data_IF_294109176846
#
_entry.id   IF_294109176846
#
_cell.length_a   1.000
_cell.length_b   1.000
_cell.length_c   1.000
_cell.angle_alpha   90.00
_cell.angle_beta   90.00
_cell.angle_gamma   90.00
#
_symmetry.space_group_name_H-M   'P 1'
#
loop_
_entity.id
_entity.type
_entity.pdbx_description
1 polymer ?
#
# COMPACT_ATOMS: atom_id res chain seq x y z
N UNK A 1 -20.14 33.40 -6.12
CA UNK A 1 -19.00 33.79 -6.68
C UNK A 1 -18.10 34.94 -5.83
N UNK A 2 -17.09 34.76 -4.43
CA UNK A 2 -17.03 35.69 -3.93
C UNK A 2 -16.40 35.16 -2.60
N UNK A 3 -15.88 33.97 -1.96
CA UNK A 3 -15.69 33.64 -0.97
C UNK A 3 -14.60 32.75 -0.76
N UNK A 4 -13.55 33.27 -1.57
CA UNK A 4 -11.94 32.59 -1.23
C UNK A 4 -10.70 33.35 -1.91
N UNK A 5 -11.15 34.59 -2.08
CA UNK A 5 -10.40 35.66 -2.30
C UNK A 5 -10.34 36.34 -0.90
N UNK A 6 -9.57 36.34 -0.10
CA UNK A 6 -8.60 37.22 1.25
C UNK A 6 -7.96 37.47 0.59
N UNK A 7 -7.49 39.16 0.19
CA UNK A 7 -6.63 39.61 -0.34
C UNK A 7 -5.04 38.91 -0.05
N UNK A 8 -4.69 37.97 0.51
CA UNK A 8 -3.68 37.46 0.84
C UNK A 8 -3.13 35.60 0.89
N UNK A 9 -4.59 35.52 0.67
CA UNK A 9 -3.97 33.55 0.29
C UNK A 9 -5.31 33.73 -0.99
N UNK A 10 -4.77 33.02 -1.93
CA UNK A 10 -5.64 32.54 -3.28
C UNK A 10 -5.56 30.47 -2.79
N UNK A 11 -6.79 29.94 -2.80
CA UNK A 11 -6.65 28.48 -3.39
C UNK A 11 -7.00 28.22 -4.89
N UNK A 12 -6.63 27.64 -5.49
CA UNK A 12 -6.95 26.89 -6.89
C UNK A 12 -7.27 25.35 -6.53
N UNK A 13 -7.53 24.78 -5.54
CA UNK A 13 -8.21 23.17 -5.62
C UNK A 13 -9.37 23.07 -6.15
N UNK A 14 -9.91 23.76 -6.97
CA UNK A 14 -11.03 23.13 -7.67
C UNK A 14 -12.13 23.60 -8.64
N UNK A 15 -12.20 25.03 -8.46
CA UNK A 15 -13.15 26.09 -9.27
C UNK A 15 -12.74 27.10 -10.29
N UNK A 16 -11.43 27.45 -9.73
CA UNK A 16 -10.81 28.72 -10.76
C UNK A 16 -9.78 27.78 -11.60
N UNK A 17 -9.53 27.64 -13.13
CA UNK A 17 -8.73 28.25 -14.12
C UNK A 17 -7.33 28.59 -13.69
N UNK A 18 -6.67 27.64 -13.12
CA UNK A 18 -5.06 28.32 -12.89
C UNK A 18 -4.58 29.04 -14.17
N UNK A 19 -4.48 30.43 -14.12
CA UNK A 19 -4.66 31.55 -14.99
C UNK A 19 -3.22 31.83 -14.96
N UNK A 20 -2.61 31.30 -15.29
CA UNK A 20 -1.09 31.48 -15.73
C UNK A 20 -0.53 33.06 -15.90
N UNK A 21 -0.89 33.64 -17.20
CA UNK A 21 -0.94 34.88 -17.47
C UNK A 21 -1.12 35.93 -16.27
N UNK A 22 -1.97 35.61 -15.80
CA UNK A 22 -2.94 36.96 -14.74
C UNK A 22 -1.87 36.67 -13.53
N UNK A 23 -1.40 35.58 -12.79
CA UNK A 23 -0.99 35.30 -12.01
C UNK A 23 0.90 35.80 -11.98
N UNK A 24 0.94 35.81 -12.72
CA UNK A 24 2.47 36.06 -13.26
C UNK A 24 2.73 37.45 -13.57
N UNK A 25 1.59 38.16 -14.38
CA UNK A 25 1.54 39.18 -14.51
C UNK A 25 1.00 40.32 -12.72
N UNK A 26 -0.14 39.58 -12.50
CA UNK A 26 -0.42 40.77 -11.10
C UNK A 26 0.49 40.46 -9.72
N UNK A 27 1.35 39.10 -10.07
CA UNK A 27 1.77 39.20 -8.29
C UNK A 27 3.33 39.09 -8.82
N UNK A 28 3.95 39.41 -10.19
CA UNK A 28 5.06 39.28 -10.58
C UNK A 28 6.11 37.86 -10.28
N UNK A 29 4.95 36.69 -10.26
CA UNK A 29 5.76 35.31 -9.85
C UNK A 29 6.27 34.80 -11.06
N UNK A 30 7.53 34.17 -11.73
CA UNK A 30 8.20 33.19 -12.46
C UNK A 30 7.20 32.52 -13.37
N UNK A 31 7.42 32.58 -14.44
CA UNK A 31 6.38 31.57 -15.38
C UNK A 31 6.56 30.29 -15.08
N UNK A 32 8.25 29.89 -14.63
CA UNK A 32 8.74 28.81 -14.75
C UNK A 32 7.74 27.99 -12.91
N UNK A 33 7.48 28.82 -11.84
CA UNK A 33 6.63 28.36 -10.89
C UNK A 33 5.55 28.42 -11.38
N UNK A 34 4.40 28.74 -11.72
CA UNK A 34 3.63 28.51 -12.49
C UNK A 34 3.25 27.39 -13.33
N UNK A 35 4.02 26.91 -13.97
CA UNK A 35 4.54 25.58 -14.86
C UNK A 35 4.70 24.19 -13.51
N UNK A 36 5.98 24.43 -13.16
CA UNK A 36 6.13 23.56 -11.81
C UNK A 36 4.89 23.56 -10.63
N UNK A 37 4.54 24.19 -10.16
CA UNK A 37 2.83 24.41 -9.41
C UNK A 37 1.73 23.53 -10.01
N UNK A 38 2.18 23.45 -11.42
CA UNK A 38 0.78 22.55 -12.41
C UNK A 38 0.86 21.31 -12.68
N UNK A 39 2.22 20.61 -12.56
CA UNK A 39 2.79 19.88 -13.21
C UNK A 39 2.24 18.48 -12.01
N UNK A 40 1.95 17.34 -12.38
CA UNK A 40 1.47 16.23 -11.71
C UNK A 40 2.36 15.15 -11.14
N UNK A 41 3.54 15.46 -12.00
CA UNK A 41 4.94 14.74 -11.78
C UNK A 41 5.88 15.43 -11.19
N UNK A 42 5.80 16.44 -10.55
CA UNK A 42 7.17 17.35 -10.30
C UNK A 42 7.10 16.98 -8.48
N UNK A 43 8.62 16.85 -8.33
CA UNK A 43 8.73 16.08 -7.33
C UNK A 43 9.18 17.20 -5.95
N UNK A 44 8.63 16.93 -4.83
CA UNK A 44 8.79 17.87 -3.70
C UNK A 44 9.91 19.01 -3.53
N UNK A 45 9.84 19.96 -3.51
CA UNK A 45 11.34 20.44 -3.56
C UNK A 45 10.78 22.25 -3.01
N UNK A 46 11.77 23.11 -2.86
CA UNK A 46 12.28 24.13 -2.57
C UNK A 46 13.26 25.07 -3.52
N UNK A 47 12.37 26.05 -4.00
CA UNK A 47 13.06 27.00 -4.46
C UNK A 47 12.91 28.23 -4.52
N UNK A 48 14.01 29.49 -4.62
CA UNK A 48 13.63 30.96 -4.43
C UNK A 48 14.24 31.54 -5.64
N UNK A 49 13.19 32.34 -6.31
CA UNK A 49 13.52 33.21 -7.38
C UNK A 49 14.21 34.60 -6.59
N UNK A 50 15.74 34.90 -7.27
CA UNK A 50 16.19 36.23 -6.73
C UNK A 50 15.99 37.40 -7.18
N UNK A 51 15.25 37.55 -8.31
CA UNK A 51 14.62 38.43 -8.87
C UNK A 51 13.43 39.28 -8.34
N UNK A 52 12.11 38.24 -8.40
CA UNK A 52 10.93 38.48 -7.69
C UNK A 52 11.44 38.24 -6.28
N UNK A 53 11.65 37.77 -5.40
CA UNK A 53 11.83 37.20 -4.05
C UNK A 53 10.46 36.21 -3.88
N UNK A 54 10.05 35.32 -4.71
CA UNK A 54 9.19 34.42 -5.09
C UNK A 54 9.81 32.91 -4.25
N UNK A 55 9.03 32.66 -3.55
CA UNK A 55 9.68 31.34 -2.77
C UNK A 55 8.41 30.11 -3.58
N UNK A 56 8.78 29.19 -4.04
CA UNK A 56 8.04 27.97 -4.41
C UNK A 56 8.46 26.67 -3.36
N UNK A 57 7.17 26.38 -3.02
CA UNK A 57 7.57 25.15 -2.16
C UNK A 57 6.48 23.92 -2.77
N UNK A 58 6.98 23.05 -3.11
CA UNK A 58 6.40 21.35 -3.08
C UNK A 58 6.18 20.45 -2.46
N UNK A 59 5.40 19.87 -1.73
CA UNK A 59 4.89 19.47 -0.88
C UNK A 59 4.33 18.30 -1.26
N UNK A 60 4.24 16.86 -0.80
CA UNK A 60 3.69 16.12 -1.59
C UNK A 60 2.77 15.66 -0.36
N UNK A 61 1.77 15.26 -1.21
CA UNK A 61 -0.01 15.12 0.31
C UNK A 61 -0.36 13.67 -0.07
N UNK A 62 -1.45 12.83 0.62
CA UNK A 62 -1.72 11.87 0.40
C UNK A 62 -3.02 12.00 -0.08
N UNK A 63 -3.59 11.25 -1.17
CA UNK A 63 -4.75 10.83 -1.57
C UNK A 63 -5.51 9.41 -1.25
N UNK A 64 -6.63 9.38 -2.07
CA UNK A 64 -7.14 8.21 -2.10
C UNK A 64 -7.42 8.21 -3.68
N UNK A 65 -6.47 6.80 -4.08
CA UNK A 65 -6.28 6.36 -5.33
C UNK A 65 -8.04 5.58 -5.81
N UNK A 66 -8.16 6.43 -7.10
CA UNK A 66 -9.53 6.01 -7.74
C UNK A 66 -8.75 4.92 -8.85
N UNK A 67 -7.66 4.57 -9.21
CA UNK A 67 -7.60 3.58 -10.18
C UNK A 67 -7.66 2.13 -9.21
N UNK A 68 -7.55 1.78 -8.99
CA UNK A 68 -7.86 0.49 -8.02
C UNK A 68 -6.43 0.13 -7.65
N UNK A 69 -5.63 0.47 -8.53
CA UNK A 69 -4.05 -0.06 -8.29
C UNK A 69 -3.57 0.49 -6.66
N UNK A 70 -4.05 0.77 -5.77
CA UNK A 70 -3.73 0.93 -4.52
C UNK A 70 -4.39 1.69 -3.91
N UNK A 71 -4.29 1.82 -2.26
CA UNK A 71 -5.56 2.59 -1.39
C UNK A 71 -5.64 3.91 -1.54
N UNK A 72 -4.32 4.28 -1.07
CA UNK A 72 -3.97 5.49 -1.28
C UNK A 72 -2.62 5.69 -2.37
N UNK A 73 -2.39 7.10 -2.89
CA UNK A 73 -1.45 7.81 -3.72
C UNK A 73 -0.99 8.94 -3.20
N UNK A 74 -0.18 9.84 -3.48
CA UNK A 74 0.62 10.84 -3.38
C UNK A 74 1.05 11.72 -4.11
N UNK A 75 1.17 13.10 -4.08
CA UNK A 75 1.20 13.98 -5.38
C UNK A 75 1.83 15.08 -4.88
N UNK A 76 2.11 16.44 -5.72
CA UNK A 76 2.69 17.56 -5.29
C UNK A 76 1.06 18.49 -4.97
N UNK A 77 1.49 19.23 -4.22
CA UNK A 77 0.94 20.65 -3.73
C UNK A 77 2.26 21.59 -3.58
N UNK A 78 1.39 22.59 -4.63
CA UNK A 78 2.21 23.59 -4.52
C UNK A 78 2.17 24.92 -3.42
N UNK A 79 3.06 25.57 -2.73
CA UNK A 79 2.58 27.03 -2.36
C UNK A 79 3.48 27.79 -2.92
N UNK A 80 3.11 28.59 -3.95
CA UNK A 80 4.29 30.04 -4.12
C UNK A 80 3.85 31.13 -3.20
N UNK A 81 4.56 32.17 -2.25
CA UNK A 81 5.13 32.50 -1.22
C UNK A 81 5.59 34.23 -1.98
N UNK A 82 4.59 34.99 -1.99
CA UNK A 82 5.03 36.23 -2.75
C UNK A 82 5.49 37.23 -1.49
N UNK A 83 5.31 38.36 -1.93
CA UNK A 83 5.79 39.87 -0.64
C UNK A 83 4.05 40.19 -0.44
N UNK A 84 3.01 39.78 -0.96
CA UNK A 84 1.73 40.09 -1.40
C UNK A 84 0.81 39.10 -0.73
N UNK A 85 1.19 37.85 -1.56
CA UNK A 85 0.26 36.78 -1.72
C UNK A 85 1.02 35.49 -1.24
N UNK A 86 0.23 34.45 -0.76
CA UNK A 86 0.22 33.10 -0.79
C UNK A 86 -0.27 32.45 -1.36
N UNK A 87 -0.29 31.54 -2.79
CA UNK A 87 -1.34 31.14 -3.67
C UNK A 87 -1.09 29.63 -3.49
N UNK A 88 -1.94 28.91 -2.95
CA UNK A 88 -1.42 27.03 -2.89
C UNK A 88 -2.48 26.28 -3.74
N UNK A 89 -2.21 25.81 -4.83
CA UNK A 89 -2.22 24.42 -5.66
C UNK A 89 -2.51 23.36 -5.67
N UNK A 90 -3.25 22.70 -6.46
CA UNK A 90 -2.91 20.81 -6.38
C UNK A 90 -2.99 20.34 -7.39
N UNK A 91 -2.03 19.84 -8.00
CA UNK A 91 -2.17 19.99 -9.43
C UNK A 91 -2.81 18.61 -9.93
N UNK A 92 -3.14 17.57 -9.35
CA UNK A 92 -4.75 17.00 -9.50
C UNK A 92 -6.04 17.22 -8.56
N UNK A 93 -7.10 17.39 -9.31
CA UNK A 93 -8.58 17.66 -8.65
C UNK A 93 -8.69 16.51 -7.44
N UNK A 94 -8.18 15.17 -7.86
CA UNK A 94 -8.70 14.29 -6.67
C UNK A 94 -8.32 14.47 -5.12
N UNK A 95 -6.70 15.46 -5.54
CA UNK A 95 -6.39 16.16 -3.87
C UNK A 95 -6.97 17.21 -3.52
N UNK A 96 -8.02 17.58 -4.56
CA UNK A 96 -8.60 19.27 -4.27
C UNK A 96 -9.65 18.46 -2.80
N UNK A 97 -10.18 18.07 -3.24
CA UNK A 97 -11.55 16.77 -2.24
C UNK A 97 -11.05 16.30 -0.80
N UNK A 98 -9.88 16.44 -0.60
CA UNK A 98 -9.45 15.99 0.80
C UNK A 98 -8.97 17.29 1.48
N UNK A 99 -8.37 18.63 1.21
CA UNK A 99 -8.15 20.02 1.39
C UNK A 99 -9.53 20.56 1.68
N UNK A 100 -10.98 19.95 0.77
CA UNK A 100 -12.30 20.61 0.90
C UNK A 100 -12.77 19.82 2.03
N UNK A 101 -12.79 18.68 2.87
CA UNK A 101 -13.03 17.93 3.92
C UNK A 101 -12.53 18.17 5.05
N UNK A 102 -11.32 18.45 5.38
CA UNK A 102 -10.12 18.62 6.22
C UNK A 102 -10.62 20.00 6.70
N UNK A 103 -11.15 19.91 8.11
CA UNK A 103 -10.88 21.47 8.95
C UNK A 103 -9.58 21.59 8.86
N UNK A 104 -8.52 21.56 8.10
CA UNK A 104 -7.30 22.16 8.22
C UNK A 104 -7.12 23.05 7.81
N UNK A 105 -7.86 23.82 7.44
CA UNK A 105 -7.22 25.14 7.08
C UNK A 105 -8.26 26.60 7.74
N UNK A 106 -9.60 26.08 8.56
CA UNK A 106 -10.62 26.98 9.03
C UNK A 106 -9.67 28.00 10.07
N UNK A 107 -8.68 27.95 10.50
CA UNK A 107 -8.09 28.39 11.58
C UNK A 107 -6.58 29.72 10.88
N UNK A 108 -6.30 29.09 10.25
CA UNK A 108 -5.16 29.17 9.46
C UNK A 108 -4.93 31.12 8.67
N UNK A 109 -4.20 31.64 9.90
CA UNK A 109 -4.38 33.22 9.23
C UNK A 109 -3.09 33.87 8.13
N UNK A 110 -3.14 34.04 6.66
CA UNK A 110 -2.55 34.19 5.71
C UNK A 110 -1.39 35.20 5.78
N UNK A 111 -1.89 35.80 6.77
CA UNK A 111 -1.02 37.09 7.16
C UNK A 111 0.56 36.89 7.71
N UNK A 112 0.87 35.79 8.49
CA UNK A 112 1.61 35.27 8.97
C UNK A 112 2.15 33.83 8.30
N UNK A 113 3.18 34.33 6.97
CA UNK A 113 2.84 33.72 5.72
C UNK A 113 4.15 31.98 5.92
N UNK A 114 5.12 32.48 7.21
CA UNK A 114 5.61 31.41 7.40
C UNK A 114 4.97 30.26 8.43
N UNK A 115 4.39 31.35 9.68
CA UNK A 115 3.60 30.07 10.40
C UNK A 115 2.22 29.55 9.86
N UNK A 116 1.58 30.32 8.60
CA UNK A 116 0.66 29.72 7.65
C UNK A 116 0.92 28.26 6.86
N UNK A 117 2.21 28.48 5.92
CA UNK A 117 3.00 27.36 5.59
C UNK A 117 3.08 26.23 5.81
N UNK A 118 4.14 26.60 7.39
CA UNK A 118 4.19 25.46 8.42
C UNK A 118 3.29 25.07 8.89
N UNK A 119 2.30 25.17 9.21
CA UNK A 119 1.04 24.81 9.58
C UNK A 119 0.17 23.90 9.08
N UNK A 120 0.07 24.30 7.62
CA UNK A 120 -0.49 23.51 6.50
C UNK A 120 0.28 22.64 6.22
N UNK A 121 1.70 22.17 6.07
CA UNK A 121 2.69 21.18 5.94
C UNK A 121 2.46 20.32 7.40
N UNK A 122 2.56 20.51 8.87
CA UNK A 122 1.82 19.84 9.47
C UNK A 122 0.48 19.22 9.74
N UNK A 123 -0.16 19.82 8.91
CA UNK A 123 -1.84 19.04 9.03
C UNK A 123 -1.66 18.03 7.73
N UNK A 124 -1.08 18.46 6.63
CA UNK A 124 -0.51 17.07 5.86
C UNK A 124 0.55 15.77 6.35
N UNK A 125 0.86 15.90 7.31
CA UNK A 125 1.85 15.36 7.98
C UNK A 125 1.73 14.22 8.90
N UNK A 126 -0.12 15.21 9.26
CA UNK A 126 -0.51 14.46 10.17
C UNK A 126 -1.75 13.62 9.30
N UNK A 127 -1.91 14.28 8.19
CA UNK A 127 -3.20 13.57 7.43
C UNK A 127 -1.84 11.96 7.07
N UNK A 128 -0.82 11.56 6.41
CA UNK A 128 -0.12 10.58 6.65
C UNK A 128 -0.36 9.31 7.50
N UNK A 129 -0.34 10.50 9.04
CA UNK A 129 -0.14 8.78 10.08
C UNK A 129 -1.31 8.61 10.13
N UNK A 130 -2.79 9.31 9.82
CA UNK A 130 -4.14 9.07 9.78
C UNK A 130 -4.45 8.04 8.68
N UNK A 131 -3.84 8.05 7.46
CA UNK A 131 -3.73 6.95 6.56
C UNK A 131 -3.11 6.08 6.78
N UNK A 132 -1.49 5.73 6.98
CA UNK A 132 -1.09 4.64 7.62
C UNK A 132 -1.82 4.04 8.62
N UNK A 133 -2.30 4.74 9.28
CA UNK A 133 -3.12 3.78 10.75
C UNK A 133 -4.32 3.09 9.99
N UNK A 134 -5.02 3.89 9.04
CA UNK A 134 -6.47 3.31 8.10
C UNK A 134 -5.77 1.97 7.59
N UNK A 135 -4.36 2.02 6.64
CA UNK A 135 -3.98 1.19 5.89
C UNK A 135 -3.05 -0.30 7.22
N UNK A 136 -2.73 0.02 8.24
CA UNK A 136 -2.36 -1.18 9.27
C UNK A 136 -3.93 -1.71 9.86
N UNK A 137 -4.90 -0.72 10.19
CA UNK A 137 -6.20 -1.70 10.56
C UNK A 137 -6.74 -2.61 8.99
N UNK A 138 -6.73 -2.47 8.29
CA UNK A 138 -6.90 -3.18 6.65
C UNK A 138 -6.19 -4.43 6.77
N UNK A 139 -4.76 -4.17 6.85
CA UNK A 139 -3.82 -5.40 7.09
C UNK A 139 -3.84 -6.36 7.97
N UNK A 140 -4.51 -5.78 9.52
CA UNK A 140 -4.49 -6.58 10.35
C UNK A 140 -6.00 -7.51 10.18
N UNK A 141 -7.03 -7.01 9.54
CA UNK A 141 -8.24 -7.58 9.19
C UNK A 141 -8.11 -8.90 8.51
N UNK A 142 -6.99 -8.89 6.94
CA UNK A 142 -6.40 -9.61 6.09
C UNK A 142 -6.06 -10.61 6.96
N UNK A 143 -4.62 -10.20 7.90
CA UNK A 143 -3.82 -11.16 8.40
C UNK A 143 -5.12 -12.21 9.23
N UNK A 144 -6.07 -11.36 9.83
CA UNK A 144 -6.91 -12.26 10.99
C UNK A 144 -7.82 -13.62 10.34
N UNK A 145 -8.05 -12.79 8.34
CA UNK A 145 -8.58 -13.89 7.46
C UNK A 145 -7.99 -15.00 7.11
N UNK A 146 -6.79 -14.60 6.64
CA UNK A 146 -5.32 -15.27 6.18
C UNK A 146 -5.49 -16.46 7.43
N UNK A 147 -5.80 -16.48 8.26
CA UNK A 147 -5.32 -17.78 9.74
C UNK A 147 -6.55 -18.53 9.36
N UNK A 148 -7.72 -18.57 8.64
CA UNK A 148 -8.84 -19.03 8.55
C UNK A 148 -8.90 -19.68 6.85
N UNK A 149 -9.05 -19.03 5.85
CA UNK A 149 -9.28 -19.77 4.39
C UNK A 149 -8.57 -18.56 3.33
N UNK A 150 -7.10 -18.25 3.25
CA UNK A 150 -6.71 -17.74 2.42
C UNK A 150 -7.52 -17.82 0.71
N UNK A 151 -7.54 -16.30 0.55
CA UNK A 151 -8.03 -16.14 -0.48
C UNK A 151 -7.18 -15.14 -1.76
N UNK A 152 -7.72 -15.75 -2.83
CA UNK A 152 -7.05 -14.28 -3.58
C UNK A 152 -7.20 -12.68 -3.39
N UNK A 153 -7.97 -12.66 -3.41
CA UNK A 153 -8.61 -10.83 -2.98
C UNK A 153 -8.31 -10.48 -1.62
N UNK A 154 -7.41 -11.39 -1.18
CA UNK A 154 -6.75 -11.10 0.35
C UNK A 154 -5.40 -10.46 0.19
N UNK A 155 -4.98 -11.25 -1.09
CA UNK A 155 -3.50 -11.05 -1.51
C UNK A 155 -3.42 -9.83 -2.25
N UNK A 156 -4.37 -9.56 -3.12
CA UNK A 156 -4.45 -8.56 -4.13
C UNK A 156 -4.70 -7.18 -2.87
N UNK A 157 -5.22 -7.21 -1.97
CA UNK A 157 -6.20 -5.95 -0.78
C UNK A 157 -4.30 -5.72 -0.02
N UNK A 158 -3.51 -6.80 0.03
CA UNK A 158 -2.29 -7.03 0.69
C UNK A 158 -1.21 -5.82 -0.23
N UNK A 159 -1.41 -6.23 -1.69
CA UNK A 159 -0.64 -5.83 -2.84
C UNK A 159 -1.13 -4.08 -2.51
N UNK A 160 -2.14 -3.89 -2.37
CA UNK A 160 -2.55 -2.36 -2.62
C UNK A 160 -2.19 -1.50 -1.87
N UNK A 161 -2.33 -2.10 -0.46
CA UNK A 161 -1.58 -1.15 0.99
C UNK A 161 -0.05 -1.29 0.90
N UNK A 162 0.95 -2.46 0.45
CA UNK A 162 1.83 -2.10 -0.18
C UNK A 162 2.09 -0.76 -1.13
N UNK A 163 1.66 -1.03 -2.15
CA UNK A 163 1.88 0.25 -2.99
C UNK A 163 1.40 1.51 -2.51
N UNK A 164 0.42 1.62 -1.84
CA UNK A 164 0.34 2.87 -0.94
C UNK A 164 1.11 3.15 0.09
N UNK A 165 2.05 2.39 0.78
CA UNK A 165 3.08 2.88 2.01
C UNK A 165 4.33 2.98 1.28
N UNK A 166 4.71 2.19 -0.22
CA UNK A 166 6.02 2.35 -0.97
C UNK A 166 5.44 3.98 -1.57
N UNK A 167 4.07 4.66 -1.85
CA UNK A 167 3.81 5.93 -2.17
C UNK A 167 4.53 7.15 -1.37
N UNK A 168 3.55 6.50 -0.02
CA UNK A 168 4.37 7.39 1.16
C UNK A 168 5.85 7.36 1.58
N UNK A 169 6.51 6.41 1.71
CA UNK A 169 7.60 6.58 2.10
C UNK A 169 8.34 7.00 1.09
N UNK A 170 8.07 7.56 -0.28
CA UNK A 170 8.60 7.87 -1.50
C UNK A 170 8.53 9.35 -0.66
N UNK A 171 7.13 9.80 -0.67
CA UNK A 171 7.12 11.20 -0.68
C UNK A 171 7.20 11.60 0.63
N UNK A 172 7.40 11.23 1.77
CA UNK A 172 7.52 11.56 3.21
C UNK A 172 9.00 11.56 3.16
N UNK A 173 10.06 11.38 2.10
CA UNK A 173 11.48 10.98 2.11
C UNK A 173 11.42 12.18 1.83
N UNK A 174 10.92 12.72 0.25
CA UNK A 174 11.33 13.44 -0.69
C UNK A 174 10.65 15.34 0.65
N UNK A 175 9.57 14.88 1.27
CA UNK A 175 9.38 16.13 2.14
C UNK A 175 9.97 16.47 3.00
N UNK A 176 11.06 15.45 3.71
CA UNK A 176 11.87 15.40 4.70
C UNK A 176 12.77 16.18 3.93
N UNK A 177 13.25 15.93 3.00
CA UNK A 177 13.92 17.15 2.21
C UNK A 177 13.66 18.20 2.17
N UNK A 178 12.75 18.93 2.09
CA UNK A 178 12.23 19.98 1.92
C UNK A 178 12.19 21.13 2.89
N UNK A 179 11.53 20.32 4.42
CA UNK A 179 11.82 20.99 5.50
C UNK A 179 13.30 20.65 5.85
N UNK A 180 14.15 19.85 5.78
CA UNK A 180 15.98 20.24 5.83
C UNK A 180 16.28 21.43 5.82
N UNK A 181 15.85 21.93 4.15
CA UNK A 181 15.92 22.94 3.63
C UNK A 181 14.99 24.27 4.00
N UNK A 182 14.14 24.08 4.46
CA UNK A 182 13.50 25.30 5.52
C UNK A 182 14.22 25.63 6.56
N UNK A 183 14.57 24.53 7.34
CA UNK A 183 15.65 24.75 8.81
C UNK A 183 16.68 25.67 8.20
N UNK A 184 17.48 25.54 7.41
CA UNK A 184 18.49 25.86 7.19
C UNK A 184 18.74 27.47 7.27
N UNK A 185 17.11 27.87 7.50
CA UNK A 185 16.57 29.47 7.67
C UNK A 185 17.19 30.23 6.34
N UNK A 186 17.67 29.76 4.97
CA UNK A 186 17.61 30.85 3.85
C UNK A 186 16.61 30.57 2.73
N UNK A 187 15.42 30.68 3.44
CA UNK A 187 14.37 30.34 2.65
C UNK A 187 13.08 31.28 3.07
N UNK A 188 13.48 30.67 4.27
CA UNK A 188 11.87 31.32 5.16
C UNK A 188 12.64 31.90 6.04
N UNK A 189 11.98 32.85 7.04
CA UNK A 189 12.63 33.61 8.44
C UNK A 189 11.27 32.78 9.28
N UNK A 190 12.43 32.36 10.16
CA UNK A 190 12.08 31.66 11.51
C UNK A 190 12.76 32.69 12.54
N UNK A 191 11.40 32.99 13.14
CA UNK A 191 11.18 32.84 14.76
C UNK A 191 10.87 32.13 15.12
N UNK A 192 11.44 32.14 16.75
CA UNK A 192 11.05 30.97 17.85
C UNK A 192 9.91 30.40 17.59
N UNK A 193 8.59 30.47 17.55
CA UNK A 193 7.55 30.09 17.60
C UNK A 193 7.34 29.00 16.28
N UNK A 194 8.12 29.78 14.88
CA UNK A 194 8.18 29.23 14.07
C UNK A 194 9.20 27.77 13.81
N UNK A 195 10.16 28.03 14.56
CA UNK A 195 11.08 27.30 14.65
C UNK A 195 10.72 25.94 15.53
N UNK A 196 9.79 26.46 17.16
CA UNK A 196 9.10 25.05 17.65
C UNK A 196 8.31 23.99 16.61
N UNK A 197 7.20 25.06 15.80
CA UNK A 197 6.66 24.70 15.00
C UNK A 197 6.99 23.84 13.84
N UNK A 198 8.31 23.96 13.33
CA UNK A 198 9.10 23.61 12.04
C UNK A 198 9.54 21.89 13.12
N UNK A 199 9.91 21.96 14.37
CA UNK A 199 10.66 20.89 15.01
C UNK A 199 9.11 19.90 15.14
N UNK A 200 8.63 19.91 15.36
CA UNK A 200 7.05 19.56 15.60
C UNK A 200 6.96 18.76 13.86
N UNK A 201 7.11 19.56 12.95
CA UNK A 201 6.75 19.31 11.88
C UNK A 201 7.73 18.11 11.21
N UNK A 202 8.99 18.09 11.99
CA UNK A 202 10.06 17.21 11.56
C UNK A 202 9.87 16.05 12.16
N UNK A 203 9.22 16.04 13.58
CA UNK A 203 8.98 14.46 14.22
C UNK A 203 7.77 14.30 13.67
N UNK A 204 6.70 14.97 13.24
CA UNK A 204 5.43 14.16 12.44
C UNK A 204 5.79 13.37 11.16
N UNK A 205 6.59 13.79 10.70
CA UNK A 205 7.05 13.49 9.01
C UNK A 205 7.92 12.38 9.17
N UNK A 206 8.85 12.16 10.74
CA UNK A 206 9.99 11.17 10.47
C UNK A 206 9.02 10.06 11.17
N UNK A 207 8.07 10.30 12.29
CA UNK A 207 7.29 9.47 12.89
C UNK A 207 6.19 8.45 11.50
N UNK A 208 5.44 9.29 10.59
CA UNK A 208 4.80 9.04 9.22
C UNK A 208 6.05 8.21 8.83
N UNK A 209 6.89 8.60 8.44
CA UNK A 209 7.85 8.05 6.97
C UNK A 209 8.43 6.77 8.31
N UNK A 210 9.03 6.84 9.55
CA UNK A 210 9.13 5.22 10.36
C UNK A 210 7.90 4.24 10.38
N UNK A 211 6.83 4.82 10.66
CA UNK A 211 5.31 3.95 10.08
C UNK A 211 5.06 3.26 9.41
N UNK A 212 5.75 4.13 7.96
CA UNK A 212 5.04 3.27 6.57
C UNK A 212 6.43 2.53 6.56
N UNK A 213 7.62 2.58 6.81
CA UNK A 213 8.84 1.29 6.70
C UNK A 213 8.15 0.51 7.34
N UNK A 214 7.86 0.47 8.86
CA UNK A 214 7.94 -0.68 9.28
C UNK A 214 6.40 -1.54 8.93
N UNK A 215 5.53 -0.98 8.98
CA UNK A 215 4.18 -1.05 8.24
C UNK A 215 4.61 -2.13 6.81
N UNK A 216 5.51 -1.41 5.93
CA UNK A 216 6.03 -1.94 4.62
C UNK A 216 6.62 -3.23 4.97
N UNK A 217 7.77 -3.43 5.93
CA UNK A 217 8.33 -4.76 6.28
C UNK A 217 7.48 -5.68 6.70
N UNK A 218 6.21 -5.06 7.90
CA UNK A 218 5.67 -6.44 8.36
C UNK A 218 4.76 -7.35 7.45
N UNK A 219 4.93 -6.08 6.20
CA UNK A 219 3.51 -6.83 4.97
C UNK A 219 3.87 -7.67 4.29
N UNK A 220 6.18 -7.39 4.03
CA UNK A 220 6.61 -8.22 3.36
C UNK A 220 6.60 -9.42 4.21
N UNK A 221 6.94 -9.27 5.50
CA UNK A 221 6.91 -10.77 5.79
C UNK A 221 5.93 -11.88 6.29
N UNK A 222 4.12 -10.87 6.31
CA UNK A 222 3.61 -11.96 6.18
C UNK A 222 3.35 -12.04 4.75
N UNK A 223 3.31 -11.46 3.95
CA UNK A 223 3.22 -12.12 1.98
C UNK A 223 3.96 -13.82 2.36
N UNK A 224 5.50 -13.32 2.15
CA UNK A 224 6.31 -14.45 2.89
C UNK A 224 5.50 -15.47 3.65
N UNK A 225 5.27 -15.39 4.44
CA UNK A 225 4.23 -16.35 5.42
C UNK A 225 3.20 -16.98 4.54
N UNK A 226 2.37 -16.19 3.82
CA UNK A 226 1.67 -16.53 2.74
C UNK A 226 1.60 -17.71 1.84
N UNK A 227 3.01 -17.11 1.47
CA UNK A 227 3.26 -18.49 0.09
C UNK A 227 4.09 -19.32 0.82
N UNK A 228 4.27 -19.42 2.13
CA UNK A 228 4.77 -20.96 3.03
C UNK A 228 3.52 -21.44 3.57
N UNK A 229 2.43 -20.91 3.26
CA UNK A 229 0.94 -21.15 3.69
C UNK A 229 0.47 -21.84 2.56
N UNK A 230 0.57 -21.42 1.64
CA UNK A 230 0.04 -22.31 0.31
C UNK A 230 0.55 -23.07 0.27
N UNK A 231 2.00 -23.21 0.13
CA UNK A 231 3.09 -24.64 -0.59
C UNK A 231 2.40 -25.54 0.75
N UNK A 232 2.55 -25.35 1.76
CA UNK A 232 1.92 -26.37 3.06
C UNK A 232 1.03 -27.09 2.52
N UNK A 233 -0.21 -26.07 2.35
CA UNK A 233 -1.75 -26.62 2.08
C UNK A 233 -1.86 -27.77 0.28
N UNK A 234 -1.18 -26.67 -0.38
CA UNK A 234 -0.30 -27.85 -1.71
C UNK A 234 0.09 -29.21 -1.62
N UNK A 235 1.03 -28.94 -0.71
CA UNK A 235 1.93 -30.46 -0.50
C UNK A 235 1.11 -30.98 -0.20
N UNK A 236 -0.03 -30.91 1.00
CA UNK A 236 -1.22 -31.82 1.87
C UNK A 236 -1.99 -32.64 0.79
N UNK A 237 -2.56 -31.69 0.18
CA UNK A 237 -3.27 -31.83 -0.86
C UNK A 237 -2.27 -32.90 -1.93
N UNK A 238 -1.24 -32.50 -2.43
CA UNK A 238 -0.42 -33.46 -3.36
C UNK A 238 -0.61 -35.09 -2.22
N UNK A 239 0.63 -35.07 -1.43
CA UNK A 239 0.18 -35.68 -0.74
C UNK A 239 -0.84 -36.67 -0.20
N UNK A 240 -2.14 -36.78 -0.14
CA UNK A 240 -3.54 -36.90 -0.18
C UNK A 240 -3.44 -37.53 -1.19
N UNK A 241 -3.90 -36.95 -2.52
CA UNK A 241 -4.17 -37.33 -4.10
C UNK A 241 -2.87 -38.73 -4.69
N UNK A 242 -1.56 -38.46 -3.84
CA UNK A 242 -0.87 -39.48 -4.09
C UNK A 242 -1.05 -40.77 -3.69
N UNK A 243 -1.10 -40.53 -2.13
CA UNK A 243 -1.58 -41.71 -1.51
C UNK A 243 -2.74 -42.72 -2.11
N UNK A 244 -3.62 -42.11 -1.76
CA UNK A 244 -5.18 -42.23 -2.48
C UNK A 244 -5.25 -42.98 -4.08
N UNK A 245 -4.01 -42.17 -4.96
CA UNK A 245 -3.64 -42.92 -6.32
C UNK A 245 -2.97 -44.55 -6.03
N UNK A 246 -2.28 -44.18 -5.03
CA UNK A 246 -1.28 -45.27 -4.66
C UNK A 246 -2.00 -47.13 -4.32
N UNK A 247 -3.19 -46.24 -3.44
CA UNK A 247 -4.52 -47.03 -2.72
C UNK A 247 -4.67 -48.08 -3.43
N UNK A 248 -5.36 -47.36 -4.96
CA UNK A 248 -6.55 -47.93 -5.48
C UNK A 248 -5.50 -48.48 -6.75
N UNK A 249 -4.80 -48.11 -6.94
CA UNK A 249 -3.69 -49.21 -7.82
C UNK A 249 -3.20 -50.43 -7.41
N UNK A 250 -3.25 -50.69 -5.94
CA UNK A 250 -2.69 -52.10 -5.33
C UNK A 250 -4.04 -53.70 -5.92
N UNK A 251 -5.21 -53.02 -6.16
CA UNK A 251 -6.59 -53.61 -6.41
C UNK A 251 -6.17 -53.66 -7.65
N UNK A 252 -6.10 -52.99 -8.55
CA UNK A 252 -5.73 -52.99 -10.28
C UNK A 252 -5.01 -53.39 -10.54
N UNK A 253 -3.60 -53.87 -9.88
CA UNK A 253 -2.45 -54.20 -10.01
C UNK A 253 -2.94 -56.29 -9.73
N UNK A 254 -3.41 -56.01 -8.68
CA UNK A 254 -3.82 -57.59 -8.85
C UNK A 254 -5.13 -58.32 -9.59
N UNK A 255 -5.57 -57.74 -9.76
CA UNK A 255 -6.99 -57.74 -10.82
C UNK A 255 -6.72 -58.04 -12.27
N UNK A 256 -5.87 -57.09 -12.72
CA UNK A 256 -4.96 -57.23 -13.80
C UNK A 256 -3.76 -58.30 -14.02
N UNK A 257 -3.24 -58.97 -13.11
CA UNK A 257 -2.38 -59.77 -12.87
C UNK A 257 -3.16 -61.40 -13.38
N UNK A 258 -4.05 -60.99 -12.17
CA UNK A 258 -5.01 -62.47 -12.53
C UNK A 258 -6.16 -62.65 -13.91
N UNK A 259 -6.46 -61.40 -14.18
CA UNK A 259 -6.88 -61.44 -15.30
C UNK A 259 -6.21 -62.07 -16.87
N UNK A 260 -5.55 -62.04 -16.73
CA UNK A 260 -4.33 -62.76 -17.87
C UNK A 260 -4.76 -64.63 -18.39
N UNK A 261 -4.73 -64.29 -19.55
CA UNK A 261 -4.92 -65.61 -20.16
C UNK A 261 -3.76 -66.67 -20.04
N UNK A 262 -3.00 -67.10 -19.11
CA UNK A 262 -2.03 -67.67 -18.68
C UNK A 262 -2.16 -68.18 -17.29
N UNK A 263 -1.52 -70.05 -17.18
CA UNK A 263 -1.57 -70.39 -15.61
C UNK A 263 -0.91 -69.87 -14.59
N UNK A 264 -1.96 -68.96 -13.78
CA UNK A 264 -1.80 -68.50 -12.55
C UNK A 264 -1.67 -69.11 -11.36
N UNK A 265 -0.85 -69.04 -10.33
CA UNK A 265 -1.11 -69.57 -9.25
C UNK A 265 -2.93 -69.58 -8.73
N UNK A 266 -2.99 -70.24 -7.77
CA UNK A 266 -4.41 -70.65 -7.19
C UNK A 266 -5.76 -70.44 -8.03
N UNK A 267 -5.41 -70.60 -9.10
CA UNK A 267 -6.66 -70.43 -10.50
C UNK A 267 -7.06 -71.82 -10.27
N UNK A 268 -6.76 -73.46 -9.77
CA UNK A 268 -6.97 -74.33 -9.85
C UNK A 268 -8.20 -74.78 -8.81
N UNK A 269 -8.47 -74.00 -7.98
CA UNK A 269 -9.79 -74.02 -6.37
C UNK A 269 -10.70 -72.97 -7.50
N UNK A 270 -11.49 -73.50 -8.12
CA UNK A 270 -12.74 -72.48 -9.42
C UNK A 270 -13.75 -72.06 -8.28
N UNK A 271 -13.71 -72.48 -6.64
CA UNK A 271 -14.96 -72.06 -6.02
C UNK A 271 -14.61 -70.71 -5.24
N UNK A 272 -13.39 -70.62 -4.62
CA UNK A 272 -12.66 -69.87 -3.59
C UNK A 272 -11.02 -68.78 -4.10
N UNK A 273 -10.92 -69.24 -5.34
CA UNK A 273 -9.72 -68.27 -5.91
C UNK A 273 -10.05 -67.04 -5.38
N UNK A 274 -11.36 -66.70 -6.13
CA UNK A 274 -11.89 -65.15 -6.60
C UNK A 274 -11.76 -64.48 -5.08
N UNK A 275 -12.41 -65.18 -4.21
CA UNK A 275 -12.45 -64.65 -2.37
C UNK A 275 -11.17 -64.39 -1.89
N UNK A 276 -10.19 -65.46 -2.29
CA UNK A 276 -8.94 -65.09 -2.30
C UNK A 276 -8.38 -63.82 -2.46
N UNK A 277 -8.20 -63.77 -3.89
CA UNK A 277 -7.58 -62.75 -4.51
C UNK A 277 -7.95 -61.19 -4.11
N UNK A 278 -9.70 -61.63 -4.07
CA UNK A 278 -10.20 -60.02 -3.38
C UNK A 278 -9.79 -59.45 -1.91
N UNK A 279 -9.39 -60.90 -1.20
CA UNK A 279 -9.35 -60.97 0.37
C UNK A 279 -8.07 -60.10 0.40
N UNK A 280 -7.08 -60.94 -0.42
CA UNK A 280 -5.78 -60.59 -0.68
C UNK A 280 -5.43 -58.43 -1.29
N UNK A 281 -6.39 -58.33 -1.99
CA UNK A 281 -6.35 -57.04 -2.53
C UNK A 281 -6.78 -56.00 -1.14
N UNK A 282 -7.78 -56.74 -0.63
CA UNK A 282 -8.58 -55.82 0.25
C UNK A 282 -7.50 -55.39 1.89
N UNK A 283 -6.97 -56.66 1.72
CA UNK A 283 -6.11 -56.39 2.65
C UNK A 283 -4.31 -55.85 2.74
N UNK A 284 -4.00 -55.82 1.66
CA UNK A 284 -3.36 -55.03 1.53
C UNK A 284 -3.10 -53.52 1.05
N UNK A 285 -4.07 -53.52 0.77
CA UNK A 285 -5.05 -52.16 0.58
C UNK A 285 -5.24 -51.14 1.74
N UNK A 286 -5.63 -51.99 2.80
CA UNK A 286 -5.77 -51.80 4.15
C UNK A 286 -4.46 -51.36 4.95
N UNK A 287 -3.28 -52.47 4.74
CA UNK A 287 -2.41 -52.29 5.05
C UNK A 287 -1.43 -51.06 5.02
N UNK A 288 -1.47 -50.27 3.76
CA UNK A 288 -1.15 -49.45 2.82
C UNK A 288 -1.74 -47.85 3.68
N UNK A 289 -3.53 -48.42 3.61
CA UNK A 289 -3.61 -46.86 4.55
C UNK A 289 -3.32 -46.56 5.56
N UNK A 290 -3.16 -47.82 6.50
CA UNK A 290 -2.75 -47.67 7.65
C UNK A 290 -1.15 -46.98 7.81
N UNK A 291 -0.53 -47.72 6.89
CA UNK A 291 0.96 -46.93 6.52
C UNK A 291 0.96 -45.82 6.01
N UNK A 292 -0.05 -45.30 5.67
CA UNK A 292 0.00 -43.36 5.05
C UNK A 292 -1.02 -43.02 6.53
N UNK A 293 -1.91 -43.76 6.88
CA UNK A 293 -2.47 -42.68 8.31
C UNK A 293 -1.20 -42.65 9.12
N UNK A 294 -0.85 -43.73 9.39
CA UNK A 294 0.00 -43.48 10.50
C UNK A 294 1.60 -42.61 9.91
N UNK A 295 1.67 -42.35 8.39
CA UNK A 295 2.53 -41.33 7.89
C UNK A 295 2.13 -39.83 8.22
N UNK A 296 0.71 -39.72 8.86
CA UNK A 296 0.42 -38.16 8.46
C UNK A 296 0.02 -38.15 7.02
N UNK A 297 0.05 -38.85 5.50
CA UNK A 297 -0.24 -38.38 4.70
C UNK A 297 -1.93 -37.96 4.53
N UNK A 298 -2.95 -38.26 5.55
CA UNK A 298 -4.34 -38.05 5.27
C UNK A 298 -4.41 -36.86 6.03
N UNK A 299 -3.70 -36.43 7.38
CA UNK A 299 -4.06 -35.20 8.17
C UNK A 299 -3.94 -34.05 7.45
N UNK A 300 -5.49 -33.71 7.65
CA UNK A 300 -5.31 -31.83 7.23
C UNK A 300 -5.12 -31.31 8.84
N UNK A 301 -3.91 -30.85 8.56
CA UNK A 301 -3.77 -29.51 10.03
C UNK A 301 -4.25 -28.23 9.63
#
# INVERSE_FOLDING_TARGET
MSENLTREWINFSDQMPFDKNYLSKSFNIPEEFLSYATDKDESARIEMDDETKSLLIIFDIPFEDQTDVAYYSSGPMSFIVTKEVIITNVADKKMATILKNSKLVDHLNPKYKTSFVLHFMLAIAKLYVDRIRILNRKRILIEQALGKTPKNEDLINLMKIERSLIYFIMSLKSNSLVINKIKSGKYLKLYDEEKELLDDLMIEVDQAFDMSNISNKILNEMTDSYDSIINNNTNSVMKFLISYSIILTIPTIIFSFYGMNVPLPLTNLPKVSWEIICLLALLLSVLLTLFFVKKDYFSKR
#
